data_IF_285433842839
#
_entry.id   IF_285433842839
#
_cell.length_a   1.000
_cell.length_b   1.000
_cell.length_c   1.000
_cell.angle_alpha   90.00
_cell.angle_beta   90.00
_cell.angle_gamma   90.00
#
_symmetry.space_group_name_H-M   'P 1'
#
loop_
_entity.id
_entity.type
_entity.pdbx_description
1 polymer ?
#
# COMPACT_ATOMS: atom_id res chain seq x y z
N UNK A 1 4.88 7.77 16.06
CA UNK A 1 4.30 7.44 14.98
C UNK A 1 4.05 8.34 14.00
N UNK A 2 4.62 9.41 13.37
CA UNK A 2 3.83 10.02 12.19
C UNK A 2 3.51 9.53 11.28
N UNK A 3 2.10 9.16 11.68
CA UNK A 3 1.35 8.75 10.01
C UNK A 3 0.73 9.21 9.21
N UNK A 4 1.69 9.19 8.00
CA UNK A 4 1.06 10.34 6.68
C UNK A 4 0.27 9.16 6.46
N UNK A 5 -1.22 9.51 6.76
CA UNK A 5 -2.23 10.01 6.65
C UNK A 5 -2.44 11.35 5.64
N UNK A 6 -3.27 11.31 4.48
CA UNK A 6 -3.64 12.81 3.90
C UNK A 6 -4.60 13.02 5.23
N UNK A 7 -4.25 13.64 6.03
CA UNK A 7 -4.69 14.22 6.98
C UNK A 7 -5.36 15.53 6.19
N UNK A 8 -6.87 15.54 5.65
CA UNK A 8 -7.53 16.97 5.32
C UNK A 8 -7.80 17.35 6.67
N UNK A 9 -7.25 18.00 7.52
CA UNK A 9 -7.15 19.05 8.36
C UNK A 9 -8.19 19.47 8.53
N UNK A 10 -9.26 18.90 8.95
CA UNK A 10 -10.47 20.25 9.30
C UNK A 10 -10.24 20.75 10.15
N UNK A 11 -9.64 22.41 9.73
CA UNK A 11 -9.95 23.16 10.38
C UNK A 11 -11.16 24.09 10.90
N UNK A 12 -12.27 23.03 11.87
CA UNK A 12 -12.53 24.69 12.28
C UNK A 12 -12.62 25.61 12.78
N UNK A 13 -12.84 26.76 12.09
CA UNK A 13 -12.69 28.02 12.52
C UNK A 13 -13.49 28.43 13.86
N UNK A 14 -12.88 29.02 14.90
CA UNK A 14 -13.22 28.78 16.64
C UNK A 14 -13.95 30.00 15.80
N UNK A 15 -15.26 30.27 16.23
CA UNK A 15 -15.73 31.92 16.53
C UNK A 15 -15.63 31.89 18.20
N UNK A 16 -15.61 32.74 18.92
CA UNK A 16 -14.88 33.14 20.49
C UNK A 16 -16.43 33.20 20.61
N UNK A 17 -16.78 32.33 22.09
CA UNK A 17 -17.73 32.50 22.64
C UNK A 17 -17.36 32.13 23.78
N UNK A 18 -18.28 33.30 25.03
CA UNK A 18 -17.78 33.63 26.16
C UNK A 18 -17.58 32.14 27.09
N UNK A 19 -16.04 32.58 28.24
CA UNK A 19 -15.68 31.46 28.78
C UNK A 19 -16.81 31.08 29.91
N UNK A 20 -17.61 30.44 29.94
CA UNK A 20 -17.91 29.37 31.23
C UNK A 20 -18.09 27.84 30.85
N UNK A 21 -17.74 27.47 31.59
CA UNK A 21 -17.38 25.62 31.27
C UNK A 21 -16.49 24.74 30.93
N UNK A 22 -15.75 24.45 31.59
CA UNK A 22 -14.24 23.40 31.02
C UNK A 22 -15.17 22.46 30.29
N UNK A 23 -15.35 22.72 28.64
CA UNK A 23 -15.45 21.29 27.75
C UNK A 23 -14.65 20.56 28.32
N UNK A 24 -14.81 19.33 28.36
CA UNK A 24 -13.64 18.24 28.58
C UNK A 24 -13.68 18.43 26.72
N UNK A 25 -12.69 18.24 26.26
CA UNK A 25 -12.32 17.83 25.16
C UNK A 25 -13.18 16.59 24.63
N UNK A 26 -14.39 16.46 24.04
CA UNK A 26 -15.23 15.46 23.58
C UNK A 26 -14.02 14.22 22.82
N UNK A 27 -14.27 13.30 23.20
CA UNK A 27 -13.04 12.11 23.10
C UNK A 27 -13.28 11.80 21.72
N UNK A 28 -12.38 11.72 20.86
CA UNK A 28 -12.36 11.07 19.46
C UNK A 28 -12.14 9.86 19.33
N UNK A 29 -12.37 9.19 18.39
CA UNK A 29 -12.22 7.71 17.82
C UNK A 29 -11.13 7.81 17.05
N UNK A 30 -10.04 7.00 17.60
CA UNK A 30 -8.75 6.74 16.56
C UNK A 30 -9.39 6.61 14.99
N UNK A 31 -8.59 7.40 13.87
CA UNK A 31 -8.19 7.29 12.72
C UNK A 31 -8.01 5.46 12.62
N UNK A 32 -9.53 4.76 11.57
CA UNK A 32 -9.11 3.93 11.08
C UNK A 32 -8.21 2.97 10.20
N UNK A 33 -7.38 2.49 10.43
CA UNK A 33 -6.33 2.27 10.01
C UNK A 33 -6.50 0.63 9.32
N UNK A 34 -5.42 0.57 7.97
CA UNK A 34 -5.51 -0.55 7.30
C UNK A 34 -5.49 -1.85 7.97
N UNK A 35 -4.14 -1.56 8.51
CA UNK A 35 -3.30 -2.45 9.48
C UNK A 35 -4.41 -2.14 10.84
N UNK A 36 -5.82 -2.96 11.11
CA UNK A 36 -6.73 -2.88 12.06
C UNK A 36 -6.07 -2.75 13.56
N UNK A 37 -5.05 -3.74 13.48
CA UNK A 37 -4.16 -3.65 15.01
C UNK A 37 -3.76 -2.61 15.08
N UNK A 38 -3.27 -2.26 14.73
CA UNK A 38 -2.84 -0.51 15.33
C UNK A 38 -3.52 0.46 15.82
N UNK A 39 -5.24 0.16 15.64
CA UNK A 39 -5.86 1.26 16.29
C UNK A 39 -5.68 0.81 17.86
N UNK A 40 -5.89 2.22 18.53
CA UNK A 40 -5.52 1.85 19.97
C UNK A 40 -7.08 2.45 20.42
N UNK A 41 -7.81 1.57 21.06
CA UNK A 41 -9.13 1.40 21.41
C UNK A 41 -9.27 1.52 23.11
N UNK A 42 -8.17 1.67 23.33
CA UNK A 42 -7.65 1.51 25.03
C UNK A 42 -8.41 2.48 25.81
N UNK A 43 -8.46 3.73 25.42
CA UNK A 43 -9.41 4.89 25.95
C UNK A 43 -10.85 5.05 26.29
N UNK A 44 -11.45 3.71 25.74
CA UNK A 44 -12.69 3.33 25.63
C UNK A 44 -13.09 1.95 27.07
N UNK A 45 -12.16 1.88 27.72
CA UNK A 45 -12.35 1.69 29.70
C UNK A 45 -12.84 2.60 29.99
N UNK A 46 -13.44 3.84 30.03
CA UNK A 46 -14.08 4.73 30.62
C UNK A 46 -15.07 4.30 30.33
N UNK A 47 -16.25 4.04 31.16
CA UNK A 47 -17.85 3.86 30.11
C UNK A 47 -18.20 4.78 30.09
N UNK A 48 -17.86 6.02 30.68
CA UNK A 48 -18.83 7.43 29.82
C UNK A 48 -18.61 7.64 28.45
N UNK A 49 -17.16 7.67 27.97
CA UNK A 49 -16.75 7.50 26.14
C UNK A 49 -17.39 6.65 25.56
N UNK A 50 -17.44 5.08 26.13
CA UNK A 50 -18.24 3.90 25.41
C UNK A 50 -19.70 4.34 25.07
N UNK A 51 -19.93 5.17 26.02
CA UNK A 51 -21.67 5.37 25.60
C UNK A 51 -21.64 6.48 24.80
N UNK A 52 -20.88 7.39 24.03
CA UNK A 52 -20.94 8.14 23.44
C UNK A 52 -20.87 8.00 21.80
N UNK A 53 -20.08 6.84 21.77
CA UNK A 53 -19.72 6.57 20.72
C UNK A 53 -20.84 5.55 19.93
N UNK A 54 -21.14 5.13 18.62
CA UNK A 54 -22.35 4.17 18.47
C UNK A 54 -21.16 2.78 18.13
N UNK A 55 -19.86 3.09 17.90
CA UNK A 55 -18.77 1.59 17.78
C UNK A 55 -18.75 1.18 19.35
N UNK A 56 -18.64 2.28 20.33
CA UNK A 56 -18.22 1.62 22.22
C UNK A 56 -18.55 0.27 22.31
N UNK A 57 -19.87 -0.20 22.12
CA UNK A 57 -20.06 -1.40 22.51
C UNK A 57 -19.17 -3.07 21.86
N UNK A 58 -18.93 -2.69 20.11
CA UNK A 58 -17.72 -3.57 19.76
C UNK A 58 -16.54 -2.88 20.05
N UNK A 59 -16.34 -2.12 20.39
CA UNK A 59 -14.64 -1.41 20.49
C UNK A 59 -13.80 -1.71 21.33
N UNK A 60 -14.87 -1.76 22.32
CA UNK A 60 -14.05 -2.37 23.83
C UNK A 60 -15.41 -3.29 24.40
N UNK A 61 -15.59 -4.36 24.69
CA UNK A 61 -16.02 -5.35 25.70
C UNK A 61 -15.28 -5.61 26.47
N UNK A 62 -15.38 -4.99 28.22
CA UNK A 62 -14.99 -5.56 28.82
C UNK A 62 -14.74 -7.02 29.16
N UNK A 63 -14.20 -7.76 29.63
CA UNK A 63 -13.75 -9.43 29.70
C UNK A 63 -13.57 -9.67 31.47
N UNK A 64 -12.68 -8.60 32.07
CA UNK A 64 -12.43 -8.44 33.51
C UNK A 64 -11.29 -7.19 34.02
N UNK A 65 -10.75 -7.17 34.89
CA UNK A 65 -10.29 -5.91 34.78
C UNK A 65 -9.25 -5.74 34.13
N UNK A 66 -8.00 -6.31 33.19
CA UNK A 66 -7.25 -6.21 32.43
C UNK A 66 -7.28 -6.68 31.13
N UNK A 67 -8.15 -7.31 30.91
CA UNK A 67 -8.75 -7.81 29.55
C UNK A 67 -9.87 -7.02 29.01
N UNK A 68 -10.15 -7.10 27.59
CA UNK A 68 -10.95 -6.69 27.03
C UNK A 68 -11.13 -7.15 25.28
N UNK A 69 -12.14 -7.28 24.70
CA UNK A 69 -12.31 -7.97 23.18
C UNK A 69 -12.77 -6.42 22.69
N UNK A 70 -11.92 -6.55 21.09
CA UNK A 70 -12.33 -5.01 20.14
C UNK A 70 -12.77 -5.94 18.98
N UNK A 71 -13.42 -5.53 17.95
CA UNK A 71 -14.27 -6.09 16.88
C UNK A 71 -14.79 -5.52 16.10
N UNK A 72 -14.97 -5.14 15.06
CA UNK A 72 -15.00 -4.61 13.62
C UNK A 72 -14.74 -4.80 12.33
N UNK A 73 -15.52 -4.78 11.13
CA UNK A 73 -15.58 -5.12 9.81
C UNK A 73 -15.49 -4.07 9.30
N UNK A 74 -14.55 -4.70 8.05
CA UNK A 74 -14.70 -3.34 6.64
C UNK A 74 -15.89 -4.69 5.48
N UNK A 75 -16.22 -3.97 5.16
CA UNK A 75 -17.72 -4.51 3.94
C UNK A 75 -16.84 -3.75 2.65
N UNK A 76 -16.66 -4.26 1.45
CA UNK A 76 -16.08 -3.33 0.25
C UNK A 76 -16.72 -4.11 -0.71
N UNK A 77 -17.36 -3.58 -1.72
CA UNK A 77 -17.60 -3.09 -3.12
C UNK A 77 -17.01 -2.05 -4.07
N UNK A 78 -16.58 -2.99 -4.80
CA UNK A 78 -15.87 -2.43 -6.14
C UNK A 78 -15.53 -2.47 -7.38
N UNK A 79 -16.38 -2.25 -8.35
CA UNK A 79 -16.72 -2.00 -9.41
C UNK A 79 -15.31 -1.37 -10.40
N UNK A 80 -14.76 -2.22 -11.65
CA UNK A 80 -13.46 -1.51 -12.36
C UNK A 80 -13.98 -2.33 -13.59
N UNK A 81 -13.29 -0.99 -14.46
CA UNK A 81 -14.06 -0.99 -15.78
C UNK A 81 -13.34 -1.04 -16.63
N UNK A 82 -11.92 -1.60 -17.47
CA UNK A 82 -11.15 -1.53 -18.67
C UNK A 82 -11.42 -1.52 -19.65
N UNK A 83 -10.87 -0.25 -20.49
CA UNK A 83 -10.78 -0.46 -21.93
C UNK A 83 -9.67 -0.60 -22.13
N UNK A 84 -9.27 -1.02 -23.39
CA UNK A 84 -8.07 -1.41 -24.09
C UNK A 84 -6.76 -1.51 -23.22
N UNK A 85 -6.91 -2.73 -21.61
CA UNK A 85 -6.30 -3.01 -21.00
C UNK A 85 -4.83 -3.65 -21.55
N UNK A 86 -3.47 -3.10 -20.93
CA UNK A 86 -2.46 -3.86 -21.62
C UNK A 86 -2.15 -2.93 -23.18
N UNK A 87 -2.69 -2.09 -22.98
CA UNK A 87 -2.83 -0.74 -24.18
C UNK A 87 -3.57 -2.36 -25.45
N UNK A 88 -4.61 -2.77 -25.35
CA UNK A 88 -4.95 -3.58 -26.22
C UNK A 88 -3.97 -5.19 -26.20
N UNK A 89 -3.63 -5.42 -25.65
CA UNK A 89 -2.25 -6.49 -25.47
C UNK A 89 -3.07 -8.03 -24.61
N UNK A 90 -3.89 -7.64 -23.71
CA UNK A 90 -4.03 -8.25 -22.80
C UNK A 90 -5.48 -9.37 -23.41
N UNK A 91 -5.20 -10.52 -23.18
CA UNK A 91 -6.22 -11.97 -23.39
C UNK A 91 -7.47 -11.50 -23.22
N UNK A 92 -7.92 -10.55 -22.33
CA UNK A 92 -9.30 -9.70 -22.40
C UNK A 92 -9.36 -8.36 -21.98
N UNK A 93 -8.90 -7.24 -23.20
CA UNK A 93 -8.73 -5.78 -23.33
C UNK A 93 -9.67 -5.12 -22.51
N UNK A 94 -10.91 -5.26 -22.56
CA UNK A 94 -11.84 -4.67 -22.11
C UNK A 94 -12.31 -5.80 -21.67
N UNK A 95 -12.55 -5.42 -19.94
CA UNK A 95 -12.89 -6.31 -18.89
C UNK A 95 -13.88 -4.93 -17.69
N UNK A 96 -14.98 -6.03 -17.39
CA UNK A 96 -15.63 -5.02 -16.36
C UNK A 96 -15.94 -6.32 -15.37
N UNK A 97 -15.79 -5.94 -14.08
CA UNK A 97 -15.62 -6.97 -12.73
C UNK A 97 -16.61 -5.94 -11.22
N UNK A 98 -16.91 -6.68 -10.64
CA UNK A 98 -17.16 -6.31 -8.76
C UNK A 98 -16.53 -6.88 -8.67
N UNK A 99 -15.59 -6.41 -7.38
CA UNK A 99 -14.85 -7.32 -5.96
C UNK A 99 -15.85 -7.08 -4.97
N UNK A 100 -16.27 -7.97 -4.20
CA UNK A 100 -16.51 -8.17 -2.68
C UNK A 100 -15.79 -8.82 -1.91
N UNK A 101 -15.42 -7.55 -1.05
CA UNK A 101 -14.21 -7.80 0.44
C UNK A 101 -15.65 -7.63 1.56
N UNK A 102 -15.12 -9.00 2.55
CA UNK A 102 -15.52 -8.73 4.10
C UNK A 102 -14.07 -9.10 4.57
N UNK A 103 -13.78 -8.24 5.91
CA UNK A 103 -12.70 -8.32 6.60
C UNK A 103 -12.92 -8.33 8.39
N UNK A 104 -14.18 -8.86 8.23
CA UNK A 104 -14.54 -9.00 10.41
C UNK A 104 -12.89 -9.07 11.03
N UNK A 105 -13.23 -8.64 12.19
CA UNK A 105 -11.77 -9.23 13.20
C UNK A 105 -12.43 -9.07 14.70
N UNK A 106 -11.37 -9.82 14.99
CA UNK A 106 -11.35 -9.59 16.90
C UNK A 106 -10.20 -9.44 17.40
N UNK A 107 -10.03 -8.81 18.23
CA UNK A 107 -8.73 -8.45 18.88
C UNK A 107 -8.76 -8.42 20.24
N UNK A 108 -8.34 -9.49 21.00
CA UNK A 108 -8.35 -9.98 22.39
C UNK A 108 -7.27 -9.41 23.39
N UNK A 109 -7.76 -8.36 23.95
CA UNK A 109 -6.15 -8.09 24.79
C UNK A 109 -6.54 -8.58 26.56
N UNK A 110 -5.36 -9.47 27.06
CA UNK A 110 -5.55 -10.14 27.89
C UNK A 110 -3.96 -9.55 29.04
N UNK A 111 -3.91 -8.51 30.20
CA UNK A 111 -2.32 -7.82 30.42
C UNK A 111 -1.95 -7.33 29.07
N UNK A 112 -0.49 -8.51 29.30
CA UNK A 112 0.24 -8.05 28.32
C UNK A 112 0.03 -8.80 27.34
N UNK A 113 -0.86 -9.61 26.98
CA UNK A 113 -0.90 -11.00 26.11
C UNK A 113 -1.51 -10.18 24.87
N UNK A 114 -1.62 -10.08 23.79
CA UNK A 114 -2.70 -10.27 22.39
C UNK A 114 -3.29 -11.14 21.43
N UNK A 115 -3.95 -11.65 21.05
CA UNK A 115 -4.28 -12.70 20.34
C UNK A 115 -5.07 -11.57 18.94
N UNK A 116 -4.95 -11.58 17.81
CA UNK A 116 -5.86 -11.02 17.02
C UNK A 116 -5.96 -11.91 16.09
N UNK A 117 -7.49 -11.96 15.12
CA UNK A 117 -7.97 -12.45 13.86
C UNK A 117 -8.58 -12.22 13.06
N UNK A 118 -8.36 -12.12 12.20
CA UNK A 118 -8.98 -11.23 10.74
C UNK A 118 -9.07 -12.45 9.70
N UNK A 119 -10.36 -12.85 9.58
CA UNK A 119 -10.90 -13.54 8.50
C UNK A 119 -11.13 -13.14 7.13
N UNK A 120 -11.02 -12.73 6.02
CA UNK A 120 -11.14 -12.46 4.79
C UNK A 120 -11.81 -13.05 4.12
N UNK A 121 -13.06 -12.70 3.38
CA UNK A 121 -14.07 -13.36 2.50
C UNK A 121 -14.33 -12.25 1.47
N UNK A 122 -13.19 -12.71 0.13
CA UNK A 122 -13.52 -11.77 -0.89
C UNK A 122 -13.68 -12.97 -2.53
N UNK A 123 -14.58 -12.18 -3.29
CA UNK A 123 -15.32 -12.50 -4.55
C UNK A 123 -14.63 -11.66 -5.23
N UNK A 124 -14.85 -12.34 -6.86
CA UNK A 124 -14.83 -11.53 -7.92
C UNK A 124 -15.53 -11.75 -8.86
N UNK A 125 -16.59 -11.29 -9.32
CA UNK A 125 -17.59 -11.59 -10.55
C UNK A 125 -17.65 -10.47 -11.75
N UNK A 126 -17.22 -11.60 -13.16
CA UNK A 126 -16.88 -10.97 -14.06
C UNK A 126 -15.50 -10.81 -14.83
N UNK A 127 -14.36 -10.80 -13.84
CA UNK A 127 -13.17 -10.78 -14.13
C UNK A 127 -12.97 -12.08 -15.52
N UNK A 128 -12.42 -11.55 -16.46
CA UNK A 128 -12.10 -11.76 -17.86
C UNK A 128 -10.48 -12.12 -18.06
N UNK A 129 -9.82 -13.48 -18.37
CA UNK A 129 -10.58 -14.36 -18.88
C UNK A 129 -11.33 -15.63 -17.52
N UNK A 130 -10.42 -15.51 -16.03
CA UNK A 130 -10.73 -15.67 -15.30
C UNK A 130 -10.00 -15.26 -13.60
N UNK A 131 -10.70 -14.85 -12.87
CA UNK A 131 -10.65 -14.27 -11.50
C UNK A 131 -8.67 -15.14 -11.36
N UNK A 132 -8.15 -13.71 -10.77
CA UNK A 132 -6.54 -14.39 -10.32
C UNK A 132 -6.89 -14.26 -8.83
N UNK A 133 -5.57 -14.70 -7.97
CA UNK A 133 -5.27 -14.80 -6.84
C UNK A 133 -5.22 -12.95 -5.96
N UNK A 134 -5.64 -12.40 -6.31
CA UNK A 134 -5.50 -11.08 -6.36
C UNK A 134 -7.04 -10.45 -6.15
N UNK A 135 -7.93 -11.10 -6.64
CA UNK A 135 -9.24 -10.21 -7.57
C UNK A 135 -10.19 -11.74 -6.57
N UNK A 136 -9.51 -13.13 -5.80
CA UNK A 136 -10.34 -13.39 -5.02
C UNK A 136 -9.93 -14.35 -4.46
N UNK A 137 -10.02 -14.90 -2.94
CA UNK A 137 -9.64 -16.00 -2.04
C UNK A 137 -10.85 -16.86 -1.40
N UNK A 138 -11.89 -16.54 -2.16
CA UNK A 138 -13.10 -17.09 -1.28
C UNK A 138 -13.30 -16.27 0.27
N UNK A 139 -13.12 -17.94 0.96
CA UNK A 139 -13.03 -17.48 2.62
C UNK A 139 -11.59 -17.98 3.14
N UNK A 140 -10.87 -17.14 3.66
CA UNK A 140 -9.51 -17.71 4.20
C UNK A 140 -9.17 -16.83 5.44
N UNK A 141 -7.82 -17.16 5.99
CA UNK A 141 -7.75 -16.34 7.15
C UNK A 141 -6.22 -14.92 6.40
N UNK A 142 -6.93 -13.74 6.86
CA UNK A 142 -5.95 -13.14 6.27
C UNK A 142 -4.75 -12.58 7.31
N UNK A 143 -5.17 -12.41 8.57
CA UNK A 143 -4.22 -12.54 9.45
C UNK A 143 -4.65 -13.51 10.89
N UNK A 144 -3.98 -13.84 11.73
CA UNK A 144 -3.94 -14.29 13.01
C UNK A 144 -2.15 -14.61 13.43
N UNK A 145 -2.46 -13.96 14.45
CA UNK A 145 -1.34 -13.59 15.37
C UNK A 145 -1.35 -13.13 17.00
N UNK A 146 -0.14 -14.02 17.60
CA UNK A 146 -0.06 -13.75 19.00
C UNK A 146 0.73 -12.56 19.17
N UNK A 147 0.83 -11.97 19.97
CA UNK A 147 1.98 -10.86 20.26
C UNK A 147 2.08 -11.15 22.18
N UNK A 148 3.26 -10.48 22.68
CA UNK A 148 3.56 -10.20 24.19
C UNK A 148 4.08 -8.97 23.88
N UNK A 149 3.45 -7.83 24.93
CA UNK A 149 4.18 -6.40 25.41
C UNK A 149 5.31 -7.05 26.44
N UNK A 150 6.23 -6.59 26.85
CA UNK A 150 7.37 -6.11 27.82
C UNK A 150 7.89 -4.88 27.85
N UNK A 151 7.02 -4.29 27.57
CA UNK A 151 7.28 -2.72 27.59
C UNK A 151 8.13 -2.07 26.58
N UNK A 152 9.64 -2.08 26.83
CA UNK A 152 10.22 -1.40 25.88
C UNK A 152 10.35 -2.54 24.06
N UNK A 153 9.74 -3.84 24.07
CA UNK A 153 9.85 -4.87 23.52
C UNK A 153 8.44 -5.69 23.33
N UNK A 154 7.57 -6.03 22.12
CA UNK A 154 7.06 -6.35 21.58
C UNK A 154 7.38 -7.28 20.74
N UNK A 155 6.86 -8.63 21.15
CA UNK A 155 7.21 -9.73 20.50
C UNK A 155 5.75 -10.00 19.29
N UNK A 156 6.14 -10.48 17.86
CA UNK A 156 4.65 -10.95 17.27
C UNK A 156 4.86 -12.41 16.94
N UNK A 157 3.85 -12.91 16.31
CA UNK A 157 3.99 -14.35 15.36
C UNK A 157 3.46 -14.57 15.24
N UNK A 158 3.12 -15.19 14.10
CA UNK A 158 1.92 -15.68 13.32
C UNK A 158 1.56 -14.85 12.04
N UNK A 159 0.12 -15.10 11.61
CA UNK A 159 -0.03 -14.52 9.74
C UNK A 159 -0.74 -13.04 10.29
N UNK A 160 0.38 -12.20 9.03
CA UNK A 160 0.20 -10.77 9.52
C UNK A 160 0.19 -10.23 8.45
N UNK A 161 -0.35 -9.00 8.08
CA UNK A 161 -0.15 -7.64 7.10
C UNK A 161 0.99 -6.89 7.68
N UNK A 162 2.10 -6.16 6.83
CA UNK A 162 3.14 -5.84 6.72
C UNK A 162 3.05 -4.52 6.25
N UNK A 163 3.05 -3.22 6.57
CA UNK A 163 3.19 -1.74 6.15
C UNK A 163 4.53 -1.61 6.90
N UNK A 164 6.21 -0.93 5.22
CA UNK A 164 6.96 -0.56 6.20
C UNK A 164 7.16 1.06 5.12
N UNK A 165 7.21 1.81 6.18
CA UNK A 165 7.34 3.18 6.07
C UNK A 165 5.94 3.87 4.61
N UNK A 166 6.64 4.15 3.00
CA UNK A 166 5.91 4.19 1.87
C UNK A 166 5.20 3.25 0.89
N UNK A 167 5.58 2.10 1.86
CA UNK A 167 4.89 0.67 1.02
C UNK A 167 5.47 0.44 -0.56
N UNK A 168 6.84 1.27 -0.32
CA UNK A 168 7.72 0.83 -1.79
C UNK A 168 8.34 -0.11 -2.04
N UNK A 169 8.78 -0.90 -0.71
CA UNK A 169 9.32 -2.51 -0.70
C UNK A 169 8.48 -3.80 -0.57
N UNK A 170 7.79 -3.37 0.98
CA UNK A 170 7.29 -3.55 1.65
C UNK A 170 5.71 -3.51 2.00
N UNK A 171 4.37 -3.89 1.38
CA UNK A 171 3.11 -3.14 1.52
C UNK A 171 2.08 -4.31 1.93
N UNK A 172 1.04 -3.55 2.52
CA UNK A 172 -0.11 -4.75 2.64
C UNK A 172 -0.97 -4.86 1.32
N UNK A 173 -0.63 -4.12 0.13
CA UNK A 173 -1.31 -4.28 -1.05
C UNK A 173 -2.87 -4.14 -0.66
N UNK A 174 -3.64 -3.16 0.02
CA UNK A 174 -4.74 -3.38 0.13
C UNK A 174 -5.52 -2.80 -0.95
N UNK A 175 -4.80 -1.99 -2.20
CA UNK A 175 -5.84 -1.72 -3.62
C UNK A 175 -6.68 -2.97 -4.08
N UNK A 176 -6.06 -4.05 -4.54
CA UNK A 176 -6.37 -5.00 -4.68
C UNK A 176 -7.37 -5.77 -4.16
N UNK A 177 -8.57 -6.83 -3.92
CA UNK A 177 -9.45 -7.59 -3.69
C UNK A 177 -8.83 -8.31 -2.50
N UNK A 178 -7.50 -8.87 -2.85
CA UNK A 178 -6.95 -10.04 -1.79
C UNK A 178 -6.04 -8.96 -1.47
N UNK A 179 -5.43 -8.55 0.19
CA UNK A 179 -4.22 -7.80 0.30
C UNK A 179 -3.13 -9.32 0.56
N UNK A 180 -1.58 -8.56 0.67
CA UNK A 180 -0.75 -9.41 0.96
C UNK A 180 -0.70 -10.03 2.46
N UNK A 181 -0.42 -10.61 3.33
CA UNK A 181 -0.15 -11.18 4.65
C UNK A 181 1.30 -11.85 4.07
N UNK A 182 1.43 -12.23 5.46
CA UNK A 182 3.00 -13.13 5.63
C UNK A 182 2.90 -13.96 6.94
N UNK A 183 3.45 -15.03 7.29
CA UNK A 183 3.64 -16.06 7.89
C UNK A 183 4.74 -15.96 8.45
N UNK A 184 5.35 -15.49 9.90
CA UNK A 184 6.39 -15.11 10.59
C UNK A 184 6.58 -15.16 11.69
N UNK A 185 7.47 -13.89 12.65
CA UNK A 185 7.86 -13.53 13.77
C UNK A 185 8.56 -12.26 13.12
N UNK A 186 7.92 -11.41 14.32
CA UNK A 186 8.46 -9.80 14.31
C UNK A 186 8.75 -9.61 16.22
N UNK A 187 10.36 -8.63 15.86
CA UNK A 187 10.09 -8.07 17.38
C UNK A 187 10.28 -6.61 17.11
N UNK A 188 9.55 -5.87 17.86
CA UNK A 188 9.11 -4.49 17.71
C UNK A 188 9.93 -3.90 18.98
N UNK A 189 11.33 -2.85 18.79
CA UNK A 189 11.96 -2.73 20.01
C UNK A 189 12.06 -1.14 19.83
N UNK A 190 11.63 -0.11 21.30
CA UNK A 190 11.14 0.89 21.52
C UNK A 190 12.45 2.07 22.20
N UNK A 191 13.21 2.63 21.91
CA UNK A 191 14.82 2.85 22.70
C UNK A 191 14.22 4.49 22.23
N UNK A 192 13.74 5.39 23.70
CA UNK A 192 13.70 6.37 22.88
C UNK A 192 12.82 7.32 22.18
N UNK A 193 12.51 7.73 21.20
CA UNK A 193 12.27 8.01 20.07
C UNK A 193 12.34 7.46 18.84
N UNK A 194 13.08 6.53 18.87
CA UNK A 194 13.64 5.41 17.80
C UNK A 194 12.20 4.37 17.93
N UNK A 195 11.99 3.44 16.93
CA UNK A 195 11.39 2.45 17.13
C UNK A 195 12.28 1.49 15.82
N UNK A 196 12.26 0.03 16.56
CA UNK A 196 13.17 -0.82 15.57
C UNK A 196 12.36 -1.94 15.12
N UNK A 197 11.99 -2.34 14.00
CA UNK A 197 11.38 -3.98 13.81
C UNK A 197 12.27 -4.71 13.38
N UNK A 198 12.39 -5.72 14.03
CA UNK A 198 13.25 -7.15 13.18
C UNK A 198 12.40 -7.54 12.56
N UNK A 199 12.62 -8.19 11.53
CA UNK A 199 11.67 -9.21 11.20
C UNK A 199 12.09 -10.37 10.33
N UNK A 200 11.25 -11.63 10.43
CA UNK A 200 11.20 -12.82 9.51
C UNK A 200 10.64 -13.43 8.93
N UNK A 201 10.07 -12.97 7.78
CA UNK A 201 8.13 -13.54 7.18
C UNK A 201 8.54 -14.42 5.90
N UNK A 202 7.27 -15.23 5.53
CA UNK A 202 7.78 -15.52 4.30
C UNK A 202 6.30 -15.24 3.81
N UNK A 203 5.77 -14.47 2.10
CA UNK A 203 4.81 -14.19 1.57
C UNK A 203 3.34 -15.73 1.97
N UNK A 204 2.62 -15.23 2.26
CA UNK A 204 1.17 -16.23 1.96
C UNK A 204 1.06 -15.86 0.24
N UNK A 205 0.82 -17.52 -0.18
CA UNK A 205 0.32 -17.53 -1.76
C UNK A 205 -1.33 -18.09 -1.77
N UNK A 206 -2.04 -17.17 -1.96
CA UNK A 206 -3.39 -17.20 -2.01
C UNK A 206 -3.53 -18.32 -3.13
N UNK A 207 -4.53 -19.03 -2.69
CA UNK A 207 -5.03 -20.43 -3.36
C UNK A 207 -6.02 -20.54 -4.12
N UNK A 208 -7.10 -20.92 -4.61
CA UNK A 208 -7.84 -20.52 -5.63
C UNK A 208 -9.27 -21.18 -4.84
N UNK A 209 -9.69 -22.21 -3.64
CA UNK A 209 -9.96 -22.28 -2.73
C UNK A 209 -10.74 -21.98 -1.23
N UNK A 210 -11.01 -21.84 -0.57
CA UNK A 210 -10.92 -21.71 0.60
C UNK A 210 -10.50 -22.20 1.89
N UNK A 211 -10.34 -21.87 2.54
CA UNK A 211 -8.87 -22.08 3.69
C UNK A 211 -7.52 -23.14 3.08
N UNK A 212 -7.14 -22.79 1.55
CA UNK A 212 -6.55 -23.21 1.39
C UNK A 212 -4.78 -22.35 0.64
N UNK A 213 -4.64 -21.30 1.53
CA UNK A 213 -3.70 -20.40 1.27
C UNK A 213 -2.54 -20.87 2.30
N UNK A 214 -1.20 -20.82 1.38
CA UNK A 214 -0.13 -21.62 1.83
C UNK A 214 0.92 -20.45 1.91
N UNK A 215 1.70 -20.90 2.85
CA UNK A 215 2.96 -20.11 3.32
C UNK A 215 4.16 -20.61 2.08
N UNK A 216 4.66 -19.51 1.72
CA UNK A 216 5.29 -20.02 -0.02
C UNK A 216 6.96 -20.47 1.28
N UNK A 217 7.00 -21.51 -0.08
CA UNK A 217 8.43 -22.18 0.35
C UNK A 217 9.47 -21.48 -0.37
N UNK A 218 9.54 -20.97 -1.40
CA UNK A 218 10.36 -20.36 -2.30
C UNK A 218 10.94 -18.88 -1.54
N UNK A 219 9.96 -18.29 -1.57
CA UNK A 219 9.99 -16.60 -0.47
C UNK A 219 10.04 -16.30 0.41
N UNK A 220 11.45 -15.63 0.89
CA UNK A 220 11.61 -14.99 2.38
C UNK A 220 12.07 -13.75 2.15
N UNK A 221 11.46 -13.01 2.66
CA UNK A 221 11.96 -11.75 3.28
C UNK A 221 12.69 -11.89 5.01
N UNK A 222 13.48 -10.95 5.48
CA UNK A 222 14.03 -10.25 6.81
C UNK A 222 14.87 -9.40 6.81
N UNK A 223 15.13 -9.17 7.79
CA UNK A 223 16.05 -7.64 8.12
C UNK A 223 15.02 -6.58 9.32
N UNK A 224 15.83 -5.55 9.10
CA UNK A 224 15.59 -4.61 10.18
C UNK A 224 15.58 -2.95 9.96
N UNK A 225 14.30 -2.70 10.53
CA UNK A 225 13.18 -1.45 10.03
C UNK A 225 13.50 -0.41 11.10
N UNK A 226 14.39 0.73 11.16
CA UNK A 226 14.68 2.09 12.36
C UNK A 226 14.07 2.78 11.68
N UNK A 227 12.99 3.31 12.98
CA UNK A 227 12.25 4.54 12.09
C UNK A 227 12.55 5.51 13.56
N UNK A 228 12.84 6.63 13.03
CA UNK A 228 12.82 7.65 13.77
C UNK A 228 12.00 9.07 13.54
N UNK A 229 11.81 10.16 14.15
CA UNK A 229 10.75 11.25 13.92
C UNK A 229 10.71 11.79 12.39
N UNK A 230 12.18 11.90 11.87
CA UNK A 230 12.16 12.68 10.35
C UNK A 230 12.78 10.92 9.38
N UNK A 231 13.25 10.34 10.07
CA UNK A 231 14.28 9.65 9.37
C UNK A 231 14.16 8.19 9.69
N UNK A 232 13.92 7.24 8.41
CA UNK A 232 13.88 6.05 8.63
C UNK A 232 15.12 5.43 7.69
N UNK A 233 15.93 4.15 8.75
CA UNK A 233 17.06 3.87 8.21
C UNK A 233 16.73 2.14 7.77
N UNK A 234 16.71 1.16 7.02
CA UNK A 234 16.54 -0.34 7.05
C UNK A 234 17.66 -1.25 6.18
N UNK A 235 17.39 -2.23 6.68
CA UNK A 235 18.32 -3.53 5.73
C UNK A 235 16.68 -4.41 5.23
N UNK A 236 16.56 -4.82 4.28
CA UNK A 236 16.18 -6.06 3.41
C UNK A 236 16.86 -7.36 3.01
N UNK A 237 16.65 -8.35 3.53
CA UNK A 237 17.04 -9.74 2.79
C UNK A 237 15.97 -9.69 2.20
N UNK A 238 16.39 -10.33 0.68
CA UNK A 238 14.97 -11.24 0.16
C UNK A 238 15.63 -12.61 -0.34
N UNK A 239 15.03 -13.57 -0.69
CA UNK A 239 15.23 -14.93 -1.29
C UNK A 239 13.85 -15.31 -1.86
N UNK A 240 14.13 -15.76 -3.17
CA UNK A 240 12.98 -16.28 -4.37
C UNK A 240 14.11 -17.38 -5.08
N UNK A 241 13.53 -18.72 -4.69
CA UNK A 241 13.84 -19.75 -5.12
C UNK A 241 13.61 -20.05 -6.76
N UNK A 242 12.69 -19.16 -7.33
CA UNK A 242 11.79 -19.42 -8.94
C UNK A 242 12.11 -17.96 -9.62
N UNK A 243 13.11 -17.01 -9.16
CA UNK A 243 13.01 -15.53 -9.75
C UNK A 243 13.18 -15.38 -10.79
N UNK A 244 12.63 -14.74 -11.72
CA UNK A 244 12.48 -14.77 -13.33
C UNK A 244 13.05 -13.39 -13.56
N UNK A 245 14.69 -13.51 -14.46
CA UNK A 245 15.29 -12.61 -15.45
C UNK A 245 15.30 -13.00 -16.69
N UNK A 246 15.88 -12.42 -17.16
CA UNK A 246 16.19 -12.00 -19.23
C UNK A 246 15.87 -13.46 -19.35
N UNK A 247 14.27 -13.88 -18.91
CA UNK A 247 13.96 -15.57 -19.43
C UNK A 247 14.62 -16.31 -18.62
N UNK A 248 15.53 -16.40 -17.76
CA UNK A 248 16.17 -17.58 -17.11
C UNK A 248 15.49 -17.60 -15.39
N UNK A 249 14.77 -18.90 -15.01
CA UNK A 249 14.22 -18.89 -13.73
C UNK A 249 15.36 -19.65 -12.63
N UNK A 250 15.69 -18.96 -12.01
CA UNK A 250 16.27 -19.85 -10.75
C UNK A 250 16.27 -19.45 -9.46
N UNK A 251 17.80 -19.27 -8.38
CA UNK A 251 17.67 -18.44 -7.41
C UNK A 251 18.03 -16.84 -6.77
N UNK A 252 17.44 -16.14 -6.75
CA UNK A 252 17.95 -14.99 -6.10
C UNK A 252 18.09 -14.93 -4.77
N UNK A 253 19.26 -14.32 -4.21
CA UNK A 253 19.49 -13.81 -2.90
C UNK A 253 19.90 -11.99 -3.07
N UNK A 254 18.47 -11.48 -2.74
CA UNK A 254 19.09 -9.96 -2.91
C UNK A 254 19.11 -9.19 -1.01
N UNK A 255 19.69 -8.29 -1.12
CA UNK A 255 19.78 -7.09 0.23
C UNK A 255 19.49 -5.37 -0.60
N UNK A 256 18.79 -4.92 0.23
CA UNK A 256 18.38 -3.87 -0.23
C UNK A 256 18.75 -2.77 1.34
N UNK A 257 19.76 -2.18 1.29
CA UNK A 257 19.56 -0.87 1.96
C UNK A 257 19.03 0.41 1.54
N UNK A 258 18.19 0.66 2.64
CA UNK A 258 17.40 2.06 2.48
C UNK A 258 17.75 3.35 3.47
N UNK A 259 17.66 4.11 2.85
CA UNK A 259 17.17 5.64 3.84
C UNK A 259 15.98 6.09 3.06
N UNK A 260 15.10 6.93 3.97
CA UNK A 260 14.21 7.52 3.68
C UNK A 260 13.89 9.07 5.10
N UNK A 261 13.88 10.11 4.36
CA UNK A 261 13.73 11.09 5.22
C UNK A 261 12.05 11.69 5.06
N UNK A 262 11.62 12.12 5.62
CA UNK A 262 10.14 12.70 5.66
C UNK A 262 9.83 13.62 6.58
N UNK A 263 8.90 14.56 6.59
CA UNK A 263 8.62 15.54 7.20
C UNK A 263 7.50 16.51 7.25
N UNK A 264 7.00 17.07 7.93
CA UNK A 264 6.26 18.31 7.65
C UNK A 264 6.89 19.68 8.51
N UNK A 265 7.02 20.88 7.57
CA UNK A 265 6.97 21.71 8.50
C UNK A 265 6.53 23.27 7.46
N UNK A 266 6.26 23.43 8.46
CA UNK A 266 4.63 24.57 8.50
C UNK A 266 3.57 24.13 6.88
N UNK A 267 3.27 24.67 5.88
CA UNK A 267 2.67 24.10 4.94
C UNK A 267 3.57 23.21 3.88
N UNK A 268 4.91 22.86 4.03
CA UNK A 268 5.32 21.85 3.41
C UNK A 268 5.41 20.90 3.74
N UNK A 269 5.34 19.74 3.37
CA UNK A 269 5.94 18.44 3.51
C UNK A 269 6.54 17.31 2.20
N UNK A 270 7.45 16.74 3.17
CA UNK A 270 8.02 16.02 2.44
C UNK A 270 8.42 14.08 2.65
N UNK A 271 8.72 13.71 1.29
CA UNK A 271 9.13 12.37 1.36
C UNK A 271 10.44 12.19 0.33
N UNK A 272 11.30 11.42 0.59
CA UNK A 272 12.24 11.34 -0.10
C UNK A 272 13.17 9.83 0.53
N UNK A 273 12.90 8.86 0.08
CA UNK A 273 13.48 7.66 0.05
C UNK A 273 14.62 7.41 -0.92
N UNK A 274 15.99 6.30 -0.90
CA UNK A 274 16.94 6.19 -1.49
C UNK A 274 17.33 4.37 -1.04
N UNK A 275 17.26 3.67 -1.77
CA UNK A 275 17.40 2.14 -1.94
C UNK A 275 18.10 1.66 -3.13
N UNK A 276 19.55 0.80 -2.24
CA UNK A 276 20.35 0.24 -3.13
C UNK A 276 20.44 -1.09 -2.50
N UNK A 277 20.83 -2.11 -4.31
CA UNK A 277 20.52 -3.27 -3.45
C UNK A 277 21.34 -4.06 -4.42
N UNK A 278 21.87 -5.50 -3.89
CA UNK A 278 22.69 -6.21 -3.76
C UNK A 278 22.88 -7.57 -3.73
N UNK A 279 23.42 -8.02 -4.52
CA UNK A 279 23.16 -9.61 -3.88
C UNK A 279 23.57 -10.45 -5.74
N UNK A 280 22.82 -11.55 -5.72
CA UNK A 280 23.19 -13.04 -7.09
C UNK A 280 21.89 -12.94 -7.20
N UNK A 281 22.14 -13.64 -8.63
CA UNK A 281 20.85 -14.53 -9.13
C UNK A 281 21.47 -15.53 -9.76
N UNK A 282 21.36 -16.38 -9.99
CA UNK A 282 21.91 -17.45 -10.92
C UNK A 282 23.71 -17.10 -11.32
N UNK A 283 24.83 -17.26 -10.15
CA UNK A 283 25.97 -16.64 -10.77
C UNK A 283 25.85 -14.93 -11.14
N UNK A 284 25.07 -14.39 -11.86
CA UNK A 284 25.24 -12.77 -11.90
C UNK A 284 25.05 -12.25 -10.36
N UNK A 285 25.70 -10.96 -11.19
CA UNK A 285 25.43 -9.85 -9.61
C UNK A 285 24.93 -9.12 -9.74
N UNK A 286 23.85 -8.78 -8.84
CA UNK A 286 22.78 -7.81 -8.41
C UNK A 286 23.51 -6.04 -8.35
N UNK A 287 23.44 -5.43 -9.08
CA UNK A 287 23.55 -4.18 -8.46
C UNK A 287 22.35 -2.69 -9.15
N UNK A 288 21.30 -2.48 -8.56
CA UNK A 288 20.30 -1.66 -8.43
C UNK A 288 19.77 -1.10 -7.47
N UNK A 289 18.99 -0.03 -8.03
CA UNK A 289 18.79 1.18 -7.30
C UNK A 289 17.43 1.80 -7.33
N UNK A 290 16.90 2.88 -6.52
CA UNK A 290 15.89 3.59 -6.89
C UNK A 290 15.81 4.95 -5.77
N UNK A 291 15.59 5.93 -6.44
CA UNK A 291 15.09 7.16 -5.74
C UNK A 291 14.09 7.27 -6.01
N UNK A 292 12.92 7.91 -4.84
CA UNK A 292 11.58 8.37 -4.92
C UNK A 292 11.39 9.67 -4.10
N UNK A 293 11.02 10.89 -4.90
CA UNK A 293 10.67 11.62 -3.84
C UNK A 293 8.99 12.48 -4.31
N UNK A 294 8.77 12.87 -2.68
CA UNK A 294 7.45 13.49 -2.89
C UNK A 294 7.55 14.30 -1.71
N UNK A 295 7.26 15.84 -2.93
CA UNK A 295 7.12 17.24 -2.11
C UNK A 295 5.92 17.90 -2.03
N UNK A 296 5.47 18.26 -1.30
CA UNK A 296 3.99 19.32 -1.65
C UNK A 296 3.87 20.39 -0.64
N UNK A 297 3.05 21.00 -0.82
CA UNK A 297 2.30 21.86 0.01
C UNK A 297 1.33 22.17 0.08
N UNK A 298 0.43 22.29 1.58
CA UNK A 298 -0.96 22.14 1.41
C UNK A 298 -1.39 23.99 1.76
N UNK A 299 -2.18 24.25 0.83
CA UNK A 299 -2.75 25.85 0.98
C UNK A 299 -4.30 25.89 1.37
N UNK A 300 -3.71 25.91 2.86
CA UNK A 300 -5.53 26.14 3.99
C UNK A 300 -6.59 27.08 3.83
N UNK A 301 -5.16 28.40 3.53
CA UNK A 301 -6.12 29.40 2.92
C UNK A 301 -6.84 29.44 1.79
N UNK A 302 -6.56 29.04 0.82
CA UNK A 302 -7.45 28.50 -0.26
C UNK A 302 -8.90 28.04 -0.53
N UNK A 303 -9.77 28.54 -1.32
CA UNK A 303 -11.08 27.66 -1.70
C UNK A 303 -10.47 26.38 -1.80
N UNK A 304 -11.18 25.21 -1.30
CA UNK A 304 -10.91 23.25 -1.10
C UNK A 304 -9.70 23.28 -0.36
N UNK A 305 -8.91 24.53 0.24
CA UNK A 305 -8.08 24.01 0.67
C UNK A 305 -6.65 22.83 0.23
N UNK A 306 -6.46 22.91 -0.85
CA UNK A 306 -5.91 22.41 -2.15
C UNK A 306 -4.56 22.02 -1.71
N UNK A 307 -3.94 20.54 -1.58
CA UNK A 307 -2.59 20.27 -1.41
C UNK A 307 -1.98 19.95 -3.15
N UNK A 308 -0.67 20.68 -3.50
CA UNK A 308 -0.28 20.21 -4.17
C UNK A 308 1.06 19.83 -3.87
N UNK A 309 1.20 18.00 -4.97
CA UNK A 309 2.26 17.34 -4.42
C UNK A 309 2.95 17.48 -5.77
N UNK A 310 4.12 17.03 -6.09
CA UNK A 310 5.20 16.42 -7.05
C UNK A 310 5.93 15.07 -6.31
N UNK A 311 5.53 14.34 -7.39
CA UNK A 311 6.10 12.98 -7.00
C UNK A 311 7.05 12.59 -7.87
N UNK A 312 8.52 11.98 -8.06
CA UNK A 312 9.27 11.90 -9.02
C UNK A 312 9.90 10.45 -8.08
N UNK A 313 9.95 9.51 -9.72
CA UNK A 313 10.41 8.42 -8.97
C UNK A 313 11.50 7.53 -10.03
N UNK A 314 13.00 7.49 -9.79
CA UNK A 314 13.97 6.86 -10.44
C UNK A 314 14.12 5.23 -10.32
N UNK A 315 13.87 4.74 -10.94
CA UNK A 315 14.16 3.14 -10.95
C UNK A 315 15.10 2.74 -11.86
N UNK A 316 16.00 2.11 -11.63
CA UNK A 316 17.61 1.24 -12.13
C UNK A 316 16.78 0.07 -12.82
N UNK A 317 16.92 -0.13 -14.08
CA UNK A 317 17.01 -0.93 -15.18
C UNK A 317 17.91 -1.50 -15.78
N UNK A 318 18.19 -3.10 -16.40
CA UNK A 318 19.41 -3.37 -16.55
C UNK A 318 20.12 -2.60 -17.93
N UNK A 319 21.40 -2.45 -17.77
CA UNK A 319 21.90 -1.51 -19.14
C UNK A 319 22.61 -2.66 -20.10
N UNK A 320 22.69 -3.62 -19.79
CA UNK A 320 23.15 -4.66 -20.71
C UNK A 320 22.98 -5.94 -20.24
N UNK A 321 22.58 -6.60 -21.18
CA UNK A 321 21.78 -8.62 -21.04
C UNK A 321 23.35 -8.95 -21.12
N UNK A 322 23.24 -10.03 -20.01
CA UNK A 322 24.36 -10.72 -20.67
C UNK A 322 25.79 -10.15 -20.01
N UNK A 323 26.16 -8.97 -19.65
CA UNK A 323 27.11 -8.64 -18.68
C UNK A 323 27.53 -9.55 -17.73
N UNK A 324 26.87 -10.35 -17.10
CA UNK A 324 27.37 -10.96 -15.42
C UNK A 324 26.52 -10.28 -14.42
N UNK A 325 25.41 -9.06 -15.33
CA UNK A 325 25.22 -8.06 -13.76
C UNK A 325 23.85 -8.10 -14.24
N UNK A 326 22.60 -8.07 -13.04
CA UNK A 326 21.32 -7.58 -13.08
C UNK A 326 21.09 -5.96 -12.16
N UNK A 327 20.88 -4.87 -13.22
CA UNK A 327 20.51 -3.47 -12.55
C UNK A 327 19.07 -3.40 -12.58
N UNK A 328 18.55 -4.52 -12.52
CA UNK A 328 16.65 -4.13 -12.52
C UNK A 328 16.84 -4.20 -11.47
N UNK A 329 15.86 -3.48 -10.86
CA UNK A 329 15.51 -3.37 -9.23
C UNK A 329 14.05 -4.15 -9.64
N UNK A 330 13.80 -4.65 -7.78
CA UNK A 330 12.97 -5.46 -7.53
C UNK A 330 12.30 -4.62 -6.73
N UNK A 331 10.72 -4.36 -6.57
CA UNK A 331 10.65 -3.31 -5.73
C UNK A 331 10.25 -4.89 -4.63
N UNK A 332 9.94 -6.14 -4.43
CA UNK A 332 9.94 -7.12 -3.71
C UNK A 332 8.40 -7.59 -3.06
N UNK A 333 7.82 -6.46 -2.67
CA UNK A 333 6.46 -6.54 -2.23
C UNK A 333 5.82 -5.44 -1.90
N UNK A 334 5.77 -4.37 -3.35
CA UNK A 334 5.20 -2.91 -3.06
C UNK A 334 3.79 -3.08 -3.01
N UNK A 335 3.00 -1.87 -2.54
CA UNK A 335 1.90 -1.58 -2.56
C UNK A 335 1.10 -1.67 -3.87
N UNK A 336 -0.42 -2.31 -3.79
CA UNK A 336 -1.19 -1.97 -5.19
C UNK A 336 -1.29 -0.68 -5.22
N UNK A 337 -1.29 -0.49 -6.70
CA UNK A 337 -1.91 1.11 -7.38
C UNK A 337 -0.18 1.52 -6.99
N UNK A 338 0.58 1.22 -7.30
CA UNK A 338 2.11 1.84 -6.98
C UNK A 338 1.99 3.53 -7.28
N UNK A 339 1.49 4.11 -8.48
CA UNK A 339 1.64 5.61 -9.00
C UNK A 339 0.31 5.80 -9.04
N UNK A 340 -0.97 5.06 -9.59
CA UNK A 340 -2.32 5.71 -9.39
C UNK A 340 -3.63 4.38 -9.13
N UNK A 341 -4.47 5.03 -9.85
CA UNK A 341 -5.44 3.98 -9.90
C UNK A 341 -5.17 3.07 -10.99
N UNK A 342 -5.05 3.67 -12.12
CA UNK A 342 -5.03 2.51 -12.96
C UNK A 342 -3.30 1.48 -13.06
N UNK A 343 -2.39 2.52 -12.98
CA UNK A 343 -1.34 1.68 -12.71
C UNK A 343 -0.87 0.66 -13.67
N UNK A 344 -0.83 0.66 -14.66
CA UNK A 344 -0.15 -0.44 -15.67
C UNK A 344 0.95 -0.79 -15.98
N UNK A 345 2.06 0.27 -15.01
CA UNK A 345 3.41 0.02 -15.43
C UNK A 345 3.78 0.19 -13.80
N UNK A 346 4.97 -1.00 -13.21
CA UNK A 346 5.32 -0.74 -11.90
C UNK A 346 6.93 -0.17 -11.83
N UNK A 347 6.86 -0.15 -10.57
CA UNK A 347 8.21 0.66 -10.24
C UNK A 347 9.78 -0.57 -10.67
N UNK A 348 9.71 -0.68 -11.56
CA UNK A 348 11.22 -0.99 -12.04
C UNK A 348 11.52 -1.21 -13.55
N UNK A 349 12.71 -0.43 -13.90
CA UNK A 349 13.43 0.12 -15.04
C UNK A 349 12.18 1.65 -15.78
N UNK A 350 11.66 2.51 -14.70
CA UNK A 350 11.55 3.39 -14.60
C UNK A 350 11.52 4.78 -13.95
N UNK A 351 11.18 5.90 -14.78
CA UNK A 351 11.38 7.35 -14.44
C UNK A 351 9.62 7.72 -14.55
N UNK A 352 9.37 8.13 -13.24
CA UNK A 352 8.08 8.59 -13.13
C UNK A 352 7.98 9.54 -12.91
N UNK A 353 7.22 10.95 -13.41
CA UNK A 353 6.76 12.23 -13.18
C UNK A 353 5.23 12.13 -12.39
N UNK A 354 4.93 12.83 -11.59
CA UNK A 354 3.45 12.67 -10.90
C UNK A 354 3.16 14.01 -10.57
N UNK A 355 2.68 15.36 -10.78
CA UNK A 355 2.24 16.15 -10.06
C UNK A 355 0.47 15.51 -9.92
N UNK A 356 0.21 16.01 -8.35
CA UNK A 356 -1.17 16.15 -8.35
C UNK A 356 -1.62 17.06 -7.42
N UNK A 357 -2.84 17.46 -7.77
CA UNK A 357 -3.60 18.42 -6.54
C UNK A 357 -5.08 17.91 -5.78
N UNK A 358 -5.12 17.95 -4.49
CA UNK A 358 -5.95 17.44 -4.02
C UNK A 358 -6.42 18.25 -3.17
N UNK A 359 -7.77 18.04 -2.74
CA UNK A 359 -8.50 19.39 -1.90
C UNK A 359 -10.08 18.56 -1.41
N UNK A 360 -10.77 19.57 -0.40
CA UNK A 360 -11.91 19.26 -0.36
C UNK A 360 -13.22 19.97 -1.06
N UNK A 361 -14.17 19.65 -1.34
CA UNK A 361 -15.50 20.34 -2.09
C UNK A 361 -16.32 21.20 -1.10
N UNK A 362 -15.82 19.90 0.25
CA UNK A 362 -17.09 20.61 2.01
C UNK A 362 -17.45 19.81 1.72
N UNK A 363 -18.75 18.79 2.58
CA UNK A 363 -19.79 18.10 3.22
C UNK A 363 -19.14 16.78 3.12
N UNK A 364 -18.18 16.52 3.28
CA UNK A 364 -17.06 15.43 3.29
C UNK A 364 -16.95 14.64 1.83
N UNK A 365 -16.86 15.68 0.99
CA UNK A 365 -16.13 15.65 -0.37
C UNK A 365 -14.65 15.91 -0.61
N UNK A 366 -14.16 14.48 -1.10
CA UNK A 366 -12.30 15.08 -1.65
C UNK A 366 -12.42 14.69 -2.90
N UNK A 367 -11.25 15.85 -3.30
CA UNK A 367 -10.92 15.05 -4.47
C UNK A 367 -9.57 15.31 -5.00
N UNK A 368 -8.78 13.99 -6.13
CA UNK A 368 -8.14 14.51 -6.33
C UNK A 368 -7.60 14.35 -8.17
N UNK A 369 -6.79 15.84 -8.77
CA UNK A 369 -6.26 15.26 -10.37
C UNK A 369 -5.08 14.54 -10.28
N UNK A 370 -4.37 14.37 -10.99
CA UNK A 370 -3.31 13.65 -10.81
C UNK A 370 -3.14 13.78 -12.57
N UNK A 371 -1.64 13.60 -13.27
CA UNK A 371 -1.14 14.14 -14.38
C UNK A 371 0.30 13.28 -14.09
N UNK A 372 0.82 11.76 -15.26
CA UNK A 372 1.92 11.38 -15.08
C UNK A 372 2.37 11.26 -16.03
N UNK A 373 3.62 10.93 -16.12
CA UNK A 373 4.55 10.66 -17.55
C UNK A 373 5.21 9.54 -17.32
N UNK A 374 6.01 8.52 -17.60
CA UNK A 374 6.47 7.78 -17.60
C UNK A 374 7.47 7.18 -19.03
N UNK A 375 8.82 7.09 -17.95
CA UNK A 375 9.85 6.31 -19.24
C UNK A 375 10.52 5.27 -19.09
N UNK A 376 11.13 4.25 -19.89
CA UNK A 376 12.16 3.51 -19.65
C UNK A 376 13.60 4.14 -18.42
N UNK A 377 13.75 3.38 -17.70
CA UNK A 377 15.37 3.87 -17.12
C UNK A 377 16.85 3.67 -18.11
N UNK A 378 16.65 2.11 -18.53
CA UNK A 378 16.98 1.96 -19.68
C UNK A 378 16.63 1.50 -20.58
N UNK A 379 17.39 1.94 -22.02
CA UNK A 379 16.33 1.10 -22.88
C UNK A 379 16.84 0.06 -23.17
N UNK A 380 17.91 -0.72 -22.78
CA UNK A 380 18.20 -2.20 -22.77
C UNK A 380 17.47 -3.28 -21.90
N UNK A 381 16.88 -2.34 -21.27
CA UNK A 381 15.41 -3.52 -20.28
C UNK A 381 14.16 -2.54 -20.64
N UNK A 382 13.12 -3.75 -20.21
CA UNK A 382 11.61 -3.52 -20.86
C UNK A 382 11.08 -2.84 -19.79
N UNK A 383 9.77 -3.03 -20.05
CA UNK A 383 8.33 -2.35 -18.78
C UNK A 383 7.61 -3.73 -18.07
N UNK A 384 7.56 -3.45 -16.70
CA UNK A 384 7.15 -3.99 -15.77
C UNK A 384 6.09 -3.66 -15.65
N UNK A 385 5.24 -4.34 -14.88
CA UNK A 385 4.00 -4.87 -13.96
C UNK A 385 4.37 -4.97 -12.05
N UNK A 386 3.45 -3.96 -11.27
CA UNK A 386 3.66 -3.61 -10.10
C UNK A 386 4.27 -5.00 -9.16
N UNK A 387 3.95 -6.14 -9.57
CA UNK A 387 4.43 -7.24 -9.06
C UNK A 387 6.08 -7.62 -9.63
N UNK A 388 6.49 -6.96 -10.77
CA UNK A 388 7.73 -7.09 -11.57
C UNK A 388 7.91 -7.99 -12.73
N UNK A 389 6.99 -8.50 -12.80
CA UNK A 389 7.13 -9.15 -14.03
C UNK A 389 6.97 -8.45 -15.70
N UNK A 390 7.80 -9.45 -16.32
CA UNK A 390 7.84 -7.76 -17.85
C UNK A 390 6.75 -8.85 -18.85
N UNK A 391 6.22 -7.68 -18.69
CA UNK A 391 4.54 -6.88 -20.00
C UNK A 391 5.07 -6.87 -20.86
N UNK A 392 5.95 -6.19 -21.09
CA UNK A 392 6.58 -5.70 -22.16
C UNK A 392 8.40 -5.34 -22.85
N UNK A 393 8.87 -6.67 -23.33
CA UNK A 393 10.52 -6.43 -23.53
C UNK A 393 10.97 -5.55 -24.17
N UNK A 394 11.79 -5.30 -24.46
CA UNK A 394 13.00 -4.11 -25.68
C UNK A 394 12.30 -4.12 -26.76
N UNK A 395 12.68 -5.16 -27.41
CA UNK A 395 12.71 -5.83 -28.59
C UNK A 395 13.00 -4.54 -29.74
N UNK A 396 14.49 -4.20 -29.24
CA UNK A 396 15.38 -3.54 -29.99
C UNK A 396 15.20 -2.14 -29.80
N UNK A 397 13.95 -1.32 -29.41
CA UNK A 397 13.30 -0.12 -29.59
C UNK A 397 14.32 0.56 -28.14
N UNK A 398 14.99 1.38 -28.68
CA UNK A 398 15.61 2.58 -28.93
C UNK A 398 14.80 3.77 -27.69
N UNK A 399 13.65 3.70 -27.94
CA UNK A 399 12.46 4.91 -27.35
C UNK A 399 12.41 4.84 -25.81
N UNK A 400 12.21 5.45 -24.91
CA UNK A 400 12.68 5.75 -24.00
C UNK A 400 10.87 5.80 -23.32
N UNK A 401 9.93 6.90 -23.85
CA UNK A 401 9.08 7.46 -23.52
C UNK A 401 7.91 5.95 -23.66
N UNK A 402 7.40 6.04 -22.54
CA UNK A 402 6.53 4.90 -22.17
C UNK A 402 5.02 5.28 -22.56
N UNK A 403 4.68 6.31 -22.19
CA UNK A 403 3.37 7.00 -21.99
C UNK A 403 3.42 8.14 -21.07
N UNK A 404 1.56 8.38 -20.76
CA UNK A 404 1.58 9.56 -20.39
C UNK A 404 0.06 9.07 -19.85
N UNK A 405 -0.29 9.71 -18.60
CA UNK A 405 -1.76 9.29 -17.84
C UNK A 405 -2.35 10.34 -17.01
N UNK A 406 -3.23 10.26 -17.21
CA UNK A 406 -4.40 11.39 -16.52
C UNK A 406 -5.48 10.56 -15.37
N UNK A 407 -5.46 11.43 -14.18
CA UNK A 407 -6.23 10.29 -13.72
C UNK A 407 -7.02 11.23 -12.64
N UNK A 408 -8.40 11.39 -12.52
CA UNK A 408 -9.23 12.01 -11.84
C UNK A 408 -10.07 10.91 -10.64
N UNK A 409 -9.79 11.45 -9.07
CA UNK A 409 -10.61 10.52 -7.87
C UNK A 409 -11.54 11.49 -7.42
N UNK A 410 -12.59 11.30 -6.85
CA UNK A 410 -13.62 11.39 -6.08
C UNK A 410 -14.05 10.65 -5.07
N UNK A 411 -14.34 10.80 -3.55
CA UNK A 411 -14.31 10.57 -2.45
C UNK A 411 -15.57 11.34 -1.52
N UNK A 412 -16.40 10.27 -1.38
CA UNK A 412 -17.48 11.23 -0.36
C UNK A 412 -17.59 10.57 0.64
N UNK A 413 -17.30 11.11 2.20
CA UNK A 413 -17.27 10.22 3.35
C UNK A 413 -18.74 10.62 3.71
N UNK A 414 -19.43 9.74 3.22
CA UNK A 414 -21.25 9.91 4.09
C UNK A 414 -21.32 10.00 4.97
N UNK A 415 -20.90 8.93 5.89
CA UNK A 415 -20.72 8.87 7.11
C UNK A 415 -19.10 8.63 8.08
N UNK A 416 -18.75 9.02 9.26
CA UNK A 416 -17.70 8.50 9.70
C UNK A 416 -16.88 7.11 9.39
N UNK A 417 -18.24 6.09 9.36
CA UNK A 417 -17.80 4.63 8.82
C UNK A 417 -18.20 4.23 7.50
N UNK A 418 -18.79 5.09 6.30
CA UNK A 418 -19.28 4.28 5.34
C UNK A 418 -18.47 5.58 4.43
N UNK A 419 -17.68 5.73 3.32
CA UNK A 419 -16.78 6.21 1.97
C UNK A 419 -17.55 5.40 0.73
N UNK A 420 -17.70 6.58 -0.26
CA UNK A 420 -18.09 6.18 -1.86
C UNK A 420 -17.38 6.48 -2.29
N UNK A 421 -16.57 6.19 -3.41
CA UNK A 421 -15.38 6.78 -4.17
C UNK A 421 -15.90 6.56 -5.52
N UNK A 422 -15.26 6.99 -6.82
CA UNK A 422 -15.04 7.24 -7.65
C UNK A 422 -14.02 7.44 -8.77
N UNK A 423 -13.49 6.98 -9.46
CA UNK A 423 -11.74 7.37 -10.03
C UNK A 423 -12.23 6.47 -11.84
N UNK A 424 -11.39 7.94 -12.30
CA UNK A 424 -11.36 7.53 -13.51
C UNK A 424 -9.65 7.71 -14.15
N UNK A 425 -9.29 7.05 -15.21
CA UNK A 425 -8.03 7.34 -15.71
C UNK A 425 -7.66 7.12 -16.95
N UNK A 426 -7.06 7.83 -17.81
CA UNK A 426 -6.56 7.10 -18.96
C UNK A 426 -4.98 7.36 -18.89
N UNK A 427 -4.49 6.58 -19.90
CA UNK A 427 -3.32 6.55 -20.26
C UNK A 427 -3.06 5.93 -22.22
N UNK A 428 -1.99 7.24 -22.11
CA UNK A 428 -1.87 7.22 -23.86
C UNK A 428 -0.73 6.45 -24.15
N UNK A 429 -0.45 5.87 -24.65
CA UNK A 429 0.83 5.34 -25.46
C UNK A 429 1.78 6.35 -25.95
N UNK A 430 3.35 6.08 -25.37
CA UNK A 430 4.43 6.78 -25.89
C UNK A 430 4.73 5.72 -27.21
N UNK A 431 6.29 6.12 -27.60
CA UNK A 431 7.18 5.58 -28.64
C UNK A 431 7.37 4.56 -28.58
N UNK A 432 7.77 4.01 -27.11
CA UNK A 432 8.16 3.10 -26.63
C UNK A 432 6.99 1.48 -26.80
N UNK A 433 5.81 2.23 -26.68
CA UNK A 433 4.58 1.10 -26.70
C UNK A 433 4.30 0.89 -27.89
N UNK A 434 4.32 2.10 -29.07
CA UNK A 434 3.87 1.55 -29.70
C UNK A 434 4.53 0.98 -31.05
N UNK A 435 5.96 1.17 -30.67
CA UNK A 435 7.14 0.60 -31.64
C UNK A 435 7.17 -0.67 -31.05
N UNK A 436 6.58 -1.40 -30.12
CA UNK A 436 7.03 -2.78 -29.17
C UNK A 436 5.89 -4.04 -29.36
N UNK A 437 4.74 -3.44 -29.75
CA UNK A 437 3.00 -4.09 -29.85
C UNK A 437 2.28 -3.30 -30.07
N UNK A 438 0.75 -3.89 -29.27
CA UNK A 438 -0.37 -2.64 -29.25
C UNK A 438 -0.35 -1.82 -28.54
N UNK A 439 -1.01 -0.75 -28.81
CA UNK A 439 -0.74 0.65 -28.62
C UNK A 439 -2.18 1.14 -28.50
N UNK A 440 -2.88 1.06 -27.90
CA UNK A 440 -4.50 1.67 -27.76
C UNK A 440 -4.51 2.48 -27.06
N UNK A 441 -5.22 3.32 -26.00
CA UNK A 441 -5.13 4.03 -25.47
C UNK A 441 -5.79 3.41 -24.17
N UNK A 442 -5.56 2.71 -22.60
CA UNK A 442 -6.14 2.28 -21.59
C UNK A 442 -7.22 3.36 -21.07
N UNK A 443 -8.44 2.89 -20.71
CA UNK A 443 -9.03 3.77 -19.89
C UNK A 443 -9.64 2.70 -18.69
N UNK A 444 -9.81 3.47 -17.72
CA UNK A 444 -10.35 2.63 -16.38
C UNK A 444 -11.32 3.99 -15.81
N UNK A 445 -13.01 3.07 -15.46
CA UNK A 445 -13.65 3.52 -14.68
C UNK A 445 -13.76 2.61 -13.65
N UNK A 446 -13.37 3.38 -12.15
CA UNK A 446 -13.81 2.33 -10.72
C UNK A 446 -14.39 3.14 -9.85
N UNK A 447 -15.77 2.27 -9.28
CA UNK A 447 -16.37 2.59 -8.56
C UNK A 447 -16.32 2.36 -7.12
N UNK A 448 -16.18 2.91 -6.01
CA UNK A 448 -16.33 1.93 -4.46
C UNK A 448 -16.66 2.08 -3.58
N UNK A 449 -17.79 1.76 -2.83
CA UNK A 449 -18.16 1.58 -1.25
C UNK A 449 -17.95 0.77 -0.44
N UNK A 450 -17.16 1.71 0.42
CA UNK A 450 -16.50 1.47 1.94
C UNK A 450 -16.70 0.98 2.91
N UNK A 451 -17.78 0.32 3.53
CA UNK A 451 -18.22 0.39 4.78
C UNK A 451 -17.41 -0.10 5.76
N UNK A 452 -16.63 0.72 7.46
CA UNK A 452 -16.05 0.25 7.86
C UNK A 452 -16.04 0.95 9.30
N UNK A 453 -15.50 0.11 10.16
CA UNK A 453 -15.80 0.81 12.25
C UNK A 453 -15.07 -0.28 12.91
#
# INVERSE_FOLDING_TARGET
MLRFVIAAGLLAGTIPMPASAQQREAWQAPMLSITRYDEDWSDLADADKRAHHWTGPFKYIPLGDDSWLTTGVELRARSENYHDNLWGGADAPDDSYVWFRALPYADLHVGKVRAFVQPIVAYAVGVSPAASPIDQTRAELLQGFGEIDLGSVTLRAGRQMLSLGTERLVGTRYGPNVPLAFDGARADVTIGHAKISVLHMRPVQPGPGSFDDATSQDKALWGAYGTLPELDIYYLGYRNRLARFGGQVGREVRHSIGLRSHGVRGDWHWNVEGVTQFGHFEGQRIAAWTVGTEIGRSLPTLPTAPDATLRVNVVSGDSRAGDGKINTFNALFPKGKYFGELSPVGPTNIINVNPRVSGTLGGGVLFSLAAMAYWRHSVADGVYDIPGNLIRPPNGSTAQFIGKEAEATIAWQATPAWELSASFSAFGPGAFIQETGPAKTITMLGLESNFRF
#
